data_IF_135871737870
#
_entry.id   IF_135871737870
#
_cell.length_a   1.000
_cell.length_b   1.000
_cell.length_c   1.000
_cell.angle_alpha   90.00
_cell.angle_beta   90.00
_cell.angle_gamma   90.00
#
_symmetry.space_group_name_H-M   'P 1'
#
loop_
_entity.id
_entity.type
_entity.pdbx_description
1 polymer ?
#
# COMPACT_ATOMS: atom_id res chain seq x y z
N UNK A 1 -26.49 27.03 -4.29
CA UNK A 1 -25.72 26.59 -5.29
C UNK A 1 -24.55 26.43 -4.62
N UNK A 2 -23.97 26.85 -3.43
CA UNK A 2 -22.95 26.42 -2.91
C UNK A 2 -22.61 25.01 -2.50
N UNK A 3 -23.97 24.04 -2.12
CA UNK A 3 -23.96 22.65 -1.13
C UNK A 3 -23.80 21.66 -2.23
N UNK A 4 -24.09 22.14 -3.37
CA UNK A 4 -23.86 21.36 -4.75
C UNK A 4 -22.44 20.85 -5.28
N UNK A 5 -21.70 22.15 -4.95
CA UNK A 5 -20.55 22.13 -5.12
C UNK A 5 -19.50 21.26 -4.34
N UNK A 6 -19.20 21.42 -2.81
CA UNK A 6 -19.22 20.64 -1.96
C UNK A 6 -19.27 18.78 -2.11
N UNK A 7 -21.32 18.68 -2.83
CA UNK A 7 -21.29 16.90 -2.89
C UNK A 7 -20.39 16.24 -4.14
N UNK A 8 -19.89 17.63 -5.35
CA UNK A 8 -19.79 16.72 -6.20
C UNK A 8 -17.78 17.11 -6.18
N UNK A 9 -17.59 17.88 -5.41
CA UNK A 9 -16.02 17.64 -4.38
C UNK A 9 -16.21 16.24 -3.76
N UNK A 10 -17.03 15.95 -3.02
CA UNK A 10 -16.81 14.82 -2.29
C UNK A 10 -17.00 13.30 -2.97
N UNK A 11 -17.96 13.35 -4.10
CA UNK A 11 -17.94 12.50 -5.07
C UNK A 11 -16.88 12.20 -5.71
N UNK A 12 -16.13 13.09 -6.22
CA UNK A 12 -14.93 13.24 -6.79
C UNK A 12 -13.67 12.83 -6.47
N UNK A 13 -13.64 12.98 -4.51
CA UNK A 13 -12.43 12.68 -4.18
C UNK A 13 -12.62 11.47 -3.75
N UNK A 14 -13.73 10.70 -3.23
CA UNK A 14 -14.28 9.47 -3.09
C UNK A 14 -13.64 8.28 -4.05
N UNK A 15 -14.06 9.13 -5.68
CA UNK A 15 -13.92 8.00 -6.78
C UNK A 15 -12.34 8.02 -6.61
N UNK A 16 -11.48 8.82 -6.63
CA UNK A 16 -10.12 8.81 -6.82
C UNK A 16 -9.24 8.25 -5.66
N UNK A 17 -9.71 8.37 -4.16
CA UNK A 17 -9.34 7.56 -3.21
C UNK A 17 -9.58 5.60 -3.70
N UNK A 18 -10.72 5.35 -4.44
CA UNK A 18 -11.09 4.02 -4.68
C UNK A 18 -9.94 3.97 -5.97
N UNK A 19 -9.58 4.26 -6.56
CA UNK A 19 -8.60 4.66 -7.85
C UNK A 19 -7.43 4.25 -7.22
N UNK A 20 -6.69 5.32 -6.10
CA UNK A 20 -5.30 5.15 -5.76
C UNK A 20 -5.75 3.79 -4.90
N UNK A 21 -6.57 3.14 -3.90
CA UNK A 21 -6.32 2.23 -3.00
C UNK A 21 -6.02 1.10 -4.27
N UNK A 22 -6.81 0.88 -5.26
CA UNK A 22 -6.34 0.01 -6.07
C UNK A 22 -4.96 -0.17 -6.91
N UNK A 23 -5.02 0.79 -7.07
CA UNK A 23 -3.11 1.16 -7.45
C UNK A 23 -2.16 0.76 -6.71
N UNK A 24 -2.69 1.15 -5.47
CA UNK A 24 -1.61 0.39 -4.21
C UNK A 24 -1.91 -0.83 -4.00
N UNK A 25 -2.73 -1.66 -4.57
CA UNK A 25 -3.05 -3.02 -4.18
C UNK A 25 -3.74 -3.48 -3.40
N UNK A 26 -4.63 -2.78 -2.57
CA UNK A 26 -5.66 -2.94 -1.97
C UNK A 26 -6.92 -3.94 -2.15
N UNK A 27 -7.13 -4.79 -1.51
CA UNK A 27 -8.24 -5.16 -2.25
C UNK A 27 -9.61 -5.15 -2.40
N UNK A 28 -10.61 -5.53 -3.22
CA UNK A 28 -11.52 -4.70 -3.59
C UNK A 28 -12.21 -4.25 -2.18
N UNK A 29 -12.89 -5.22 -1.73
CA UNK A 29 -13.52 -4.86 -0.40
C UNK A 29 -13.00 -3.70 0.62
N UNK A 30 -11.62 -3.55 0.74
CA UNK A 30 -11.10 -2.26 1.74
C UNK A 30 -10.74 -0.90 0.80
N UNK A 31 -10.96 -1.42 -0.20
CA UNK A 31 -11.20 0.07 -1.68
C UNK A 31 -12.21 0.64 -1.39
N UNK A 32 -13.46 -0.20 -1.46
CA UNK A 32 -14.97 0.23 -0.97
C UNK A 32 -15.33 0.63 0.34
N UNK A 33 -14.35 -0.19 1.44
CA UNK A 33 -14.35 0.95 2.86
C UNK A 33 -14.21 2.28 3.06
N UNK A 34 -13.28 2.24 2.22
CA UNK A 34 -12.12 4.00 1.96
C UNK A 34 -13.11 4.79 1.24
N UNK A 35 -13.58 4.36 0.36
CA UNK A 35 -14.46 4.44 -0.58
C UNK A 35 -15.61 5.42 0.01
N UNK A 36 -16.52 4.74 0.90
CA UNK A 36 -17.42 4.87 1.36
C UNK A 36 -17.11 5.43 2.59
N UNK A 37 -16.00 5.17 3.38
CA UNK A 37 -16.29 6.56 4.44
C UNK A 37 -15.22 7.62 4.27
N UNK A 38 -14.93 8.05 2.92
CA UNK A 38 -14.63 9.11 2.58
C UNK A 38 -15.74 9.84 2.20
N UNK A 39 -16.81 9.27 1.35
CA UNK A 39 -17.70 9.74 0.97
C UNK A 39 -19.00 10.17 2.09
N UNK A 40 -18.56 9.60 3.41
CA UNK A 40 -19.53 9.61 4.48
C UNK A 40 -18.89 10.78 5.57
N UNK A 41 -17.81 10.87 5.73
CA UNK A 41 -17.17 11.44 6.64
C UNK A 41 -15.14 12.13 6.08
N UNK A 42 -15.59 12.55 4.93
CA UNK A 42 -14.35 13.27 4.60
C UNK A 42 -13.50 14.09 5.11
N UNK A 43 -13.50 15.02 6.03
CA UNK A 43 -12.93 15.51 7.30
C UNK A 43 -12.12 14.85 7.80
N UNK A 44 -12.82 13.26 8.18
CA UNK A 44 -11.55 12.32 9.22
C UNK A 44 -11.22 11.56 8.06
N UNK A 45 -11.96 11.03 7.85
CA UNK A 45 -11.24 9.67 7.07
C UNK A 45 -10.35 9.97 5.82
N UNK A 46 -10.06 10.91 5.28
CA UNK A 46 -9.49 11.17 4.41
C UNK A 46 -8.11 11.09 4.85
N UNK A 47 -7.42 11.89 6.26
CA UNK A 47 -6.47 12.61 6.42
C UNK A 47 -5.81 11.23 7.24
N UNK A 48 -6.69 10.42 7.65
CA UNK A 48 -6.68 8.75 8.19
C UNK A 48 -6.34 8.17 6.98
N UNK A 49 -7.15 7.92 5.86
CA UNK A 49 -6.64 7.19 4.76
C UNK A 49 -5.06 7.99 3.92
N UNK A 50 -4.80 9.09 4.01
CA UNK A 50 -3.52 9.74 3.42
C UNK A 50 -2.81 9.25 4.66
N UNK A 51 -2.55 9.17 5.88
CA UNK A 51 -1.71 8.15 6.48
C UNK A 51 -1.59 6.96 6.27
N UNK A 52 -2.48 6.08 5.76
CA UNK A 52 -2.33 4.36 6.50
C UNK A 52 -1.77 3.83 4.67
N UNK A 53 -1.70 4.71 3.93
CA UNK A 53 -1.64 4.49 2.66
C UNK A 53 -0.32 4.40 2.09
N UNK A 54 1.01 5.30 2.93
CA UNK A 54 1.68 5.92 3.45
C UNK A 54 2.52 4.59 3.16
N UNK A 55 1.95 3.63 4.49
CA UNK A 55 2.50 2.33 5.27
C UNK A 55 2.93 1.31 4.33
N UNK A 56 1.30 1.17 3.33
CA UNK A 56 1.21 0.42 2.30
C UNK A 56 2.60 0.12 1.22
N UNK A 57 3.00 1.62 0.95
CA UNK A 57 3.78 1.89 -0.60
C UNK A 57 5.11 1.21 0.12
N UNK A 58 5.83 0.70 1.19
CA UNK A 58 6.66 0.71 1.01
C UNK A 58 7.19 -0.88 1.04
N UNK A 59 7.32 -1.66 -0.37
CA UNK A 59 7.60 -3.15 -0.13
C UNK A 59 8.89 -3.01 -0.98
N UNK A 60 10.03 -2.63 0.59
CA UNK A 60 11.43 -2.47 -0.55
C UNK A 60 11.93 -3.45 -0.86
N UNK A 61 11.99 -3.80 -1.76
CA UNK A 61 12.68 -4.58 -2.91
C UNK A 61 14.45 -4.25 -2.48
N UNK A 62 14.64 -5.09 -1.24
CA UNK A 62 16.05 -5.00 -0.93
C UNK A 62 17.00 -5.82 -1.19
N UNK A 63 17.25 -5.32 -2.46
CA UNK A 63 18.69 -5.72 -3.17
C UNK A 63 19.58 -6.51 -1.99
N UNK A 64 19.58 -7.61 -1.48
CA UNK A 64 20.63 -8.39 -0.56
C UNK A 64 21.42 -9.12 -1.17
N UNK A 65 22.76 -8.74 -1.05
CA UNK A 65 23.88 -9.46 -1.76
C UNK A 65 23.74 -10.37 -0.58
N UNK A 66 23.76 -11.62 -1.74
CA UNK A 66 24.28 -12.91 -0.87
C UNK A 66 25.67 -13.40 -0.43
N UNK A 67 25.90 -13.57 0.92
CA UNK A 67 27.12 -13.84 1.45
C UNK A 67 27.41 -15.40 1.10
N UNK A 68 27.18 -15.83 0.44
CA UNK A 68 27.43 -17.46 -0.17
C UNK A 68 28.19 -17.45 -1.71
N UNK A 69 27.12 -16.74 -2.51
CA UNK A 69 27.21 -16.62 -4.30
C UNK A 69 28.04 -14.73 -4.58
N UNK A 70 27.69 -14.22 -3.75
CA UNK A 70 28.07 -12.50 -3.72
C UNK A 70 27.13 -12.63 -4.84
N UNK A 71 25.95 -13.00 -5.27
CA UNK A 71 25.19 -12.08 -6.55
C UNK A 71 24.03 -12.04 -5.83
N UNK A 72 23.24 -10.48 -6.32
CA UNK A 72 21.94 -10.28 -5.55
C UNK A 72 20.85 -10.39 -6.27
N UNK A 73 19.77 -10.65 -4.82
CA UNK A 73 18.27 -11.12 -5.33
C UNK A 73 17.81 -10.03 -4.94
N UNK A 74 16.02 -10.15 -5.77
CA UNK A 74 15.06 -9.52 -5.12
C UNK A 74 14.33 -10.23 -4.18
N UNK A 75 13.47 -9.25 -2.96
CA UNK A 75 12.91 -9.40 -1.81
C UNK A 75 13.71 -10.15 -0.81
N UNK A 76 12.60 -11.31 -0.15
CA UNK A 76 12.74 -11.55 0.69
C UNK A 76 12.74 -13.60 0.93
N UNK A 77 13.32 -14.44 -0.05
CA UNK A 77 13.27 -15.36 -0.48
C UNK A 77 14.03 -16.48 0.84
N UNK A 78 13.73 -17.43 1.56
CA UNK A 78 14.19 -18.10 2.09
C UNK A 78 15.29 -18.74 1.82
N UNK A 79 15.61 -19.11 0.50
CA UNK A 79 16.57 -19.80 0.27
C UNK A 79 17.07 -18.78 -1.39
N UNK A 80 18.64 -18.29 -1.55
CA UNK A 80 18.86 -17.86 -2.50
C UNK A 80 18.81 -18.29 -4.34
N UNK A 81 17.89 -17.91 -5.31
CA UNK A 81 17.69 -18.50 -6.48
C UNK A 81 18.94 -18.46 -6.70
N UNK A 82 20.29 -18.05 -6.84
CA UNK A 82 20.96 -18.23 -7.56
C UNK A 82 22.28 -19.26 -7.05
N UNK A 83 22.29 -19.50 -5.69
CA UNK A 83 22.89 -20.50 -5.21
C UNK A 83 21.90 -21.73 -4.57
N UNK A 84 21.05 -21.39 -4.03
CA UNK A 84 19.86 -22.91 -3.17
C UNK A 84 20.44 -22.51 -1.57
N UNK A 85 21.43 -21.69 -1.23
CA UNK A 85 21.51 -21.35 0.08
C UNK A 85 20.86 -20.70 0.65
N UNK A 86 20.42 -21.14 2.06
CA UNK A 86 19.26 -20.66 3.08
C UNK A 86 20.32 -19.04 3.70
N UNK A 87 18.91 -17.79 2.77
CA UNK A 87 19.43 -16.53 3.62
C UNK A 87 19.26 -15.68 4.42
N UNK A 88 17.79 -16.35 5.05
CA UNK A 88 16.77 -15.98 5.93
C UNK A 88 15.63 -14.85 5.36
N UNK A 89 14.71 -15.55 5.42
CA UNK A 89 13.21 -14.96 4.97
C UNK A 89 13.36 -13.79 6.08
N UNK A 90 13.37 -12.20 6.02
CA UNK A 90 13.18 -10.87 6.87
C UNK A 90 11.71 -11.00 7.31
N UNK A 91 11.33 -11.37 8.18
CA UNK A 91 9.88 -11.06 8.89
C UNK A 91 10.33 -9.29 9.23
N UNK A 92 9.60 -8.64 8.41
CA UNK A 92 9.28 -7.09 9.22
C UNK A 92 8.41 -7.29 10.38
N UNK A 93 8.81 -7.57 11.50
CA UNK A 93 7.68 -7.23 12.31
C UNK A 93 7.59 -5.39 12.99
N UNK A 94 6.18 -5.29 12.33
CA UNK A 94 5.93 -4.32 12.70
C UNK A 94 4.97 -4.02 14.18
N UNK A 95 5.71 -3.35 14.91
CA UNK A 95 5.92 -3.12 16.43
C UNK A 95 4.65 -1.53 16.32
#
# INVERSE_FOLDING_TARGET
MMRLIGLLIAAAVAVWVYTDAKKRGYKTPAAIGWMIGVFLLMIVVLPVYLIMRTKQGKQIDVLTPCKYCGKYYEGTPLYCPNCGHKVGGYSFKEE
#
